data_IF_499274477427
#
_entry.id   IF_499274477427
#
_cell.length_a   1.000
_cell.length_b   1.000
_cell.length_c   1.000
_cell.angle_alpha   90.00
_cell.angle_beta   90.00
_cell.angle_gamma   90.00
#
_symmetry.space_group_name_H-M   'P 1'
#
loop_
_entity.id
_entity.type
_entity.pdbx_description
1 polymer ?
#
# COMPACT_ATOMS: atom_id res chain seq x y z
N UNK A 1 8.20 -7.49 -38.24
CA UNK A 1 6.95 -7.55 -38.40
C UNK A 1 6.24 -8.26 -37.67
N UNK A 2 5.09 -8.22 -36.66
CA UNK A 2 4.44 -8.97 -36.01
C UNK A 2 5.62 -9.25 -34.77
N UNK A 3 5.10 -8.24 -33.98
CA UNK A 3 5.20 -8.22 -31.95
C UNK A 3 3.67 -8.42 -31.87
N UNK A 4 3.32 -9.59 -31.46
CA UNK A 4 1.34 -9.90 -31.10
C UNK A 4 0.84 -8.15 -30.43
N UNK A 5 -0.04 -8.04 -31.17
CA UNK A 5 -1.12 -7.53 -30.41
C UNK A 5 -1.74 -8.83 -29.85
N UNK A 6 -1.43 -8.83 -28.33
CA UNK A 6 -1.94 -9.83 -27.29
C UNK A 6 -3.53 -8.89 -27.43
N UNK A 7 -4.28 -8.88 -27.59
CA UNK A 7 -5.62 -8.51 -27.34
C UNK A 7 -6.28 -10.08 -26.49
N UNK A 8 -5.75 -9.49 -25.14
CA UNK A 8 -6.17 -10.08 -23.96
C UNK A 8 -7.09 -9.44 -23.84
N UNK A 9 -8.49 -9.83 -23.70
CA UNK A 9 -10.04 -10.21 -23.53
C UNK A 9 -9.79 -9.60 -22.16
N UNK A 10 -9.99 -8.39 -21.88
CA UNK A 10 -11.20 -8.04 -20.89
C UNK A 10 -11.19 -6.34 -20.46
N UNK A 11 -13.03 -6.53 -19.70
CA UNK A 11 -13.73 -5.48 -20.85
C UNK A 11 -13.80 -3.99 -20.18
N UNK A 12 -13.34 -3.10 -21.06
CA UNK A 12 -13.44 -1.62 -21.14
C UNK A 12 -15.09 -1.36 -20.60
N UNK A 13 -15.64 -1.89 -19.09
CA UNK A 13 -16.86 -1.00 -18.79
C UNK A 13 -15.80 0.00 -18.29
N UNK A 14 -16.47 1.63 -19.21
CA UNK A 14 -15.98 3.14 -19.10
C UNK A 14 -15.46 3.10 -17.32
N UNK A 15 -14.35 3.00 -16.62
CA UNK A 15 -13.84 3.79 -16.12
C UNK A 15 -13.64 2.92 -14.43
N UNK A 16 -14.27 2.20 -14.57
CA UNK A 16 -14.44 1.14 -13.06
C UNK A 16 -13.53 -0.23 -13.15
N UNK A 17 -12.11 -0.76 -12.64
CA UNK A 17 -12.33 -2.16 -12.83
C UNK A 17 -11.74 -2.27 -11.28
N UNK A 18 -12.51 -3.63 -10.57
CA UNK A 18 -12.43 -4.47 -9.84
C UNK A 18 -11.05 -4.48 -9.27
N UNK A 19 -10.97 -4.77 -8.06
CA UNK A 19 -9.92 -4.99 -7.39
C UNK A 19 -9.24 -6.15 -8.09
N UNK A 20 -10.55 -6.93 -8.11
CA UNK A 20 -10.18 -8.44 -8.70
C UNK A 20 -9.40 -8.61 -10.16
N UNK A 21 -9.86 -7.42 -10.46
CA UNK A 21 -9.55 -7.46 -12.20
C UNK A 21 -8.10 -6.34 -12.51
N UNK A 22 -7.90 -5.43 -11.55
CA UNK A 22 -7.03 -4.67 -11.49
C UNK A 22 -5.56 -5.85 -11.16
N UNK A 23 -6.15 -6.50 -10.05
CA UNK A 23 -4.89 -8.45 -9.57
C UNK A 23 -4.78 -9.13 -10.75
N UNK A 24 -5.63 -8.91 -11.93
CA UNK A 24 -5.28 -10.06 -12.79
C UNK A 24 -4.73 -8.83 -14.08
N UNK A 25 -4.58 -7.88 -13.98
CA UNK A 25 -3.56 -6.54 -15.04
C UNK A 25 -2.36 -6.40 -14.41
N UNK A 26 -2.12 -6.46 -13.38
CA UNK A 26 -0.83 -6.27 -12.60
C UNK A 26 -0.54 -7.07 -11.95
N UNK A 27 0.56 -7.75 -12.41
CA UNK A 27 1.23 -8.91 -11.55
C UNK A 27 1.87 -8.95 -10.35
N UNK A 28 2.53 -8.00 -10.79
CA UNK A 28 3.22 -7.39 -9.08
C UNK A 28 2.40 -7.18 -8.07
N UNK A 29 1.09 -6.66 -7.96
CA UNK A 29 0.55 -5.93 -7.20
C UNK A 29 -0.24 -7.28 -6.36
N UNK A 30 -0.73 -8.76 -6.78
CA UNK A 30 -0.85 -9.78 -6.01
C UNK A 30 0.75 -10.55 -5.44
N UNK A 31 1.46 -9.76 -5.87
CA UNK A 31 2.80 -10.37 -4.95
C UNK A 31 2.83 -9.30 -3.56
N UNK A 32 2.51 -8.15 -3.89
CA UNK A 32 3.02 -6.76 -2.73
C UNK A 32 1.27 -7.33 -1.60
N UNK A 33 0.57 -7.98 -2.25
CA UNK A 33 -0.61 -8.16 -1.64
C UNK A 33 -0.55 -9.15 -0.54
N UNK A 34 -0.06 -10.45 -1.66
CA UNK A 34 0.17 -11.64 -0.25
C UNK A 34 1.36 -11.36 0.34
N UNK A 35 2.55 -10.20 0.08
CA UNK A 35 3.43 -9.50 0.91
C UNK A 35 2.51 -9.41 2.42
N UNK A 36 1.49 -8.38 2.29
CA UNK A 36 0.71 -7.82 3.00
C UNK A 36 0.05 -8.79 4.03
N UNK A 37 -0.81 -9.70 3.39
CA UNK A 37 -1.64 -10.56 3.76
C UNK A 37 -0.75 -11.49 4.70
N UNK A 38 0.39 -11.64 4.42
CA UNK A 38 1.23 -12.37 5.99
C UNK A 38 1.30 -11.79 7.33
N UNK A 39 1.07 -10.11 6.78
CA UNK A 39 0.79 -9.41 8.43
C UNK A 39 -0.48 -9.31 8.82
N UNK A 40 -1.51 -9.86 7.99
CA UNK A 40 -3.03 -9.55 8.26
C UNK A 40 -3.03 -10.58 9.52
N UNK A 41 -2.79 -10.33 10.78
CA UNK A 41 -3.16 -11.05 11.99
C UNK A 41 -4.42 -11.26 11.95
N UNK A 42 -5.20 -12.33 11.68
CA UNK A 42 -6.56 -12.94 12.37
C UNK A 42 -6.60 -12.73 13.68
N UNK A 43 -7.38 -12.06 14.09
CA UNK A 43 -7.51 -12.20 16.00
C UNK A 43 -7.93 -13.45 16.00
N UNK A 44 -8.33 -14.39 15.41
CA UNK A 44 -9.10 -15.00 15.79
C UNK A 44 -8.55 -16.16 16.84
N UNK A 45 -6.85 -16.18 16.83
CA UNK A 45 -6.25 -17.16 17.49
C UNK A 45 -5.48 -16.59 18.98
N UNK A 46 -6.02 -15.57 19.73
CA UNK A 46 -6.51 -14.99 20.77
C UNK A 46 -7.30 -15.44 21.90
N UNK A 47 -8.69 -15.48 21.47
CA UNK A 47 -9.35 -15.72 22.20
C UNK A 47 -10.20 -16.16 22.54
N UNK A 48 -8.95 -17.93 22.93
CA UNK A 48 -9.42 -19.09 23.07
C UNK A 48 -9.22 -19.14 25.04
N UNK A 49 -10.07 -18.36 25.85
CA UNK A 49 -9.77 -18.14 26.95
C UNK A 49 -10.23 -16.65 27.20
N UNK A 50 -11.69 -16.98 27.72
CA UNK A 50 -12.60 -15.73 28.02
C UNK A 50 -14.10 -16.18 27.65
N UNK A 51 -14.75 -16.22 28.64
CA UNK A 51 -16.30 -16.61 28.74
C UNK A 51 -16.83 -15.09 28.79
N UNK A 52 -17.01 -14.42 27.77
CA UNK A 52 -18.59 -13.16 27.70
C UNK A 52 -18.54 -13.14 26.63
N UNK A 53 -20.19 -12.98 26.28
CA UNK A 53 -21.07 -13.14 25.21
C UNK A 53 -21.27 -11.72 24.94
N UNK A 54 -20.26 -10.78 24.43
CA UNK A 54 -20.39 -9.81 23.73
C UNK A 54 -20.15 -10.34 22.48
N UNK A 55 -21.39 -10.22 21.69
CA UNK A 55 -20.69 -10.35 19.79
C UNK A 55 -19.79 -9.85 19.28
N UNK A 56 -18.80 -10.72 18.93
CA UNK A 56 -17.73 -9.76 18.23
C UNK A 56 -18.41 -9.07 16.92
N UNK A 57 -18.72 -8.03 17.15
CA UNK A 57 -18.78 -7.30 16.13
C UNK A 57 -18.10 -7.39 15.14
N UNK A 58 -18.21 -8.07 14.24
CA UNK A 58 -17.10 -8.36 12.89
C UNK A 58 -17.47 -6.71 12.20
N UNK A 59 -16.75 -5.94 12.62
CA UNK A 59 -16.53 -4.73 12.16
C UNK A 59 -15.11 -5.39 11.86
N UNK A 60 -14.79 -6.32 10.57
CA UNK A 60 -13.75 -7.01 9.47
C UNK A 60 -12.57 -6.59 10.27
N UNK A 61 -11.80 -7.22 11.38
CA UNK A 61 -10.61 -6.91 11.84
C UNK A 61 -9.68 -7.85 10.83
N UNK A 62 -10.12 -8.51 9.80
CA UNK A 62 -9.27 -8.65 8.60
C UNK A 62 -8.81 -7.87 7.60
N UNK A 63 -9.56 -6.85 7.52
CA UNK A 63 -9.22 -5.46 6.65
C UNK A 63 -7.85 -4.95 6.33
N UNK A 64 -7.26 -4.73 7.62
CA UNK A 64 -5.74 -4.42 8.03
C UNK A 64 -4.49 -4.83 9.25
N UNK A 65 -3.09 -4.33 8.87
CA UNK A 65 -2.11 -4.65 9.99
C UNK A 65 -2.10 -3.65 10.54
N UNK A 66 -1.60 -3.69 11.42
CA UNK A 66 -1.24 -3.20 12.82
C UNK A 66 -0.26 -2.30 11.99
N UNK A 67 -0.31 -0.99 12.68
CA UNK A 67 1.11 0.18 12.26
C UNK A 67 2.11 0.08 12.79
N UNK A 68 2.78 -0.86 13.95
CA UNK A 68 3.76 -1.34 14.06
C UNK A 68 4.06 -2.71 13.11
N UNK A 69 3.47 -2.84 12.31
CA UNK A 69 4.20 -4.30 11.41
C UNK A 69 3.88 -3.49 9.77
N UNK A 70 3.65 -2.40 9.63
CA UNK A 70 3.82 -1.46 8.53
C UNK A 70 5.29 -1.32 8.32
N UNK A 71 6.47 -1.45 8.66
CA UNK A 71 7.53 -0.95 8.84
C UNK A 71 8.59 -2.07 7.86
N UNK A 72 7.95 -3.41 8.73
CA UNK A 72 8.66 -5.16 8.54
C UNK A 72 8.09 -5.18 6.93
N UNK A 73 6.45 -5.19 6.58
CA UNK A 73 5.82 -5.42 5.66
C UNK A 73 6.44 -4.15 4.55
N UNK A 74 6.68 -3.17 4.53
CA UNK A 74 7.67 -2.23 3.13
C UNK A 74 9.16 -3.08 3.55
N UNK A 75 9.59 -3.33 4.17
CA UNK A 75 11.08 -4.18 4.43
C UNK A 75 11.30 -5.60 3.89
N UNK A 76 9.83 -6.39 3.36
CA UNK A 76 9.49 -7.74 2.88
C UNK A 76 9.28 -7.07 1.11
N UNK A 77 8.69 -5.95 1.13
CA UNK A 77 8.42 -5.28 0.18
C UNK A 77 9.56 -4.34 -0.72
N UNK A 78 10.63 -4.89 -0.23
CA UNK A 78 11.98 -4.35 -0.84
C UNK A 78 12.54 -2.82 -0.54
N UNK A 79 11.36 -2.10 0.69
CA UNK A 79 12.35 -1.41 0.86
C UNK A 79 12.69 -0.73 2.21
N UNK A 80 13.77 -0.05 2.20
CA UNK A 80 14.32 0.39 3.74
C UNK A 80 14.09 1.31 4.51
N UNK A 81 12.63 2.02 4.39
CA UNK A 81 12.62 3.70 5.02
C UNK A 81 12.97 3.24 6.44
N UNK A 82 13.17 4.80 6.72
CA UNK A 82 13.82 4.83 8.46
C UNK A 82 12.13 4.86 9.35
N UNK A 83 12.45 4.43 10.47
CA UNK A 83 11.53 3.83 11.00
C UNK A 83 10.83 5.21 11.81
N UNK A 84 11.76 6.26 12.20
CA UNK A 84 11.49 7.73 12.46
C UNK A 84 10.45 8.34 11.31
N UNK A 85 10.91 8.31 10.23
CA UNK A 85 10.02 8.99 9.12
C UNK A 85 8.99 8.45 8.73
N UNK A 86 8.69 7.32 8.82
CA UNK A 86 7.82 6.35 8.98
C UNK A 86 6.88 6.50 9.21
N UNK A 87 7.24 6.55 10.48
CA UNK A 87 6.31 6.62 12.23
C UNK A 87 5.77 8.12 11.77
N UNK A 88 6.20 9.16 11.31
CA UNK A 88 6.07 10.54 11.58
C UNK A 88 4.46 10.18 10.27
N UNK A 89 4.83 9.61 9.33
CA UNK A 89 3.95 9.74 7.83
C UNK A 89 2.65 8.84 8.45
N UNK A 90 2.74 7.63 9.23
CA UNK A 90 1.81 7.60 9.64
C UNK A 90 0.95 7.78 10.51
N UNK A 91 1.57 8.30 12.22
CA UNK A 91 1.07 9.67 13.06
C UNK A 91 -0.11 10.70 11.79
N UNK A 92 0.78 10.80 10.76
CA UNK A 92 -0.08 12.15 9.73
C UNK A 92 -1.58 11.67 9.32
N UNK A 93 -1.08 10.48 8.43
CA UNK A 93 -2.55 9.76 8.40
C UNK A 93 -3.32 9.72 9.03
N UNK A 94 -2.79 9.11 10.57
CA UNK A 94 -4.01 8.49 11.73
C UNK A 94 -4.47 9.82 12.11
N UNK A 95 -3.89 11.08 12.07
CA UNK A 95 -4.50 12.29 12.46
C UNK A 95 -5.50 13.02 11.60
N UNK A 96 -5.08 12.78 10.53
CA UNK A 96 -6.27 12.88 9.13
C UNK A 96 -6.96 12.16 9.32
N UNK A 97 -7.56 10.93 9.37
CA UNK A 97 -8.17 10.02 10.17
C UNK A 97 -9.12 10.06 11.46
N UNK A 98 -8.59 10.62 11.91
CA UNK A 98 -9.05 10.55 13.53
C UNK A 98 -10.10 12.15 13.15
N UNK A 99 -9.21 12.93 12.50
CA UNK A 99 -10.33 14.40 12.39
C UNK A 99 -11.18 14.37 11.28
N UNK A 100 -11.49 13.05 10.67
CA UNK A 100 -12.63 13.03 9.88
C UNK A 100 -14.22 12.24 10.80
N UNK A 101 -13.98 11.97 12.32
CA UNK A 101 -14.91 11.99 13.45
C UNK A 101 -15.70 10.54 12.76
N UNK A 102 -15.84 10.06 14.32
CA UNK A 102 -17.29 9.04 14.18
C UNK A 102 -17.04 7.81 14.50
N UNK A 103 -16.35 7.65 15.64
CA UNK A 103 -16.14 5.85 16.03
C UNK A 103 -14.81 4.68 15.63
N UNK A 104 -14.08 5.49 14.42
CA UNK A 104 -12.88 4.91 13.94
C UNK A 104 -11.49 4.55 14.89
N UNK A 105 -11.63 4.84 15.95
CA UNK A 105 -9.69 5.23 16.27
C UNK A 105 -9.34 3.95 16.52
N UNK A 106 -9.81 2.25 16.45
CA UNK A 106 -9.39 1.10 16.43
C UNK A 106 -8.89 0.97 14.76
N UNK A 107 -9.89 1.48 13.79
CA UNK A 107 -9.71 1.19 12.07
C UNK A 107 -8.82 2.13 11.91
N UNK A 108 -8.03 3.36 12.91
CA UNK A 108 -7.44 4.36 12.40
C UNK A 108 -6.13 3.96 13.04
N UNK A 109 -5.92 2.80 13.85
CA UNK A 109 -4.96 2.07 14.16
C UNK A 109 -4.61 1.10 12.89
N UNK A 110 -5.02 1.10 12.06
CA UNK A 110 -4.97 -0.65 11.01
C UNK A 110 -4.63 0.18 9.75
N UNK A 111 -3.05 -0.22 9.10
CA UNK A 111 -3.33 0.49 8.32
C UNK A 111 -3.77 -0.97 6.49
N UNK A 112 -4.83 -0.70 5.67
CA UNK A 112 -5.17 -1.22 4.81
C UNK A 112 -4.22 -1.50 3.75
N UNK A 113 -4.40 -2.40 2.96
CA UNK A 113 -3.39 -2.70 1.87
C UNK A 113 -3.11 -1.38 0.67
N UNK A 114 -4.09 -0.70 0.65
CA UNK A 114 -4.10 0.45 -0.42
C UNK A 114 -3.24 1.99 0.53
N UNK A 115 -3.28 1.80 1.53
CA UNK A 115 -2.44 2.31 2.64
C UNK A 115 -1.27 2.25 2.71
N UNK A 116 -0.70 0.69 2.37
CA UNK A 116 0.41 0.68 2.49
C UNK A 116 1.21 0.56 1.45
N UNK A 117 0.37 0.19 0.63
CA UNK A 117 0.89 0.84 -0.89
C UNK A 117 1.18 1.93 -1.40
N UNK A 118 -0.03 2.77 -1.25
CA UNK A 118 0.78 4.41 -0.72
C UNK A 118 1.82 4.73 -0.36
N UNK A 119 2.23 4.40 0.92
CA UNK A 119 3.90 4.65 2.19
C UNK A 119 4.38 3.87 0.63
N UNK A 120 4.39 3.18 0.01
CA UNK A 120 5.36 1.98 -0.84
C UNK A 120 5.74 2.84 -1.63
N UNK A 121 4.30 4.14 -2.57
CA UNK A 121 5.11 4.49 -3.87
C UNK A 121 5.74 5.20 -3.22
N UNK A 122 5.55 6.61 -1.95
CA UNK A 122 6.06 7.56 -1.78
C UNK A 122 7.48 7.26 -1.35
N UNK A 123 7.83 6.39 -0.82
CA UNK A 123 9.38 6.08 -0.41
C UNK A 123 10.28 5.19 -1.26
N UNK A 124 9.71 4.51 -1.98
CA UNK A 124 10.26 3.93 -3.32
C UNK A 124 10.55 5.17 -4.54
N UNK A 125 9.48 6.40 -4.18
CA UNK A 125 10.24 7.29 -5.20
C UNK A 125 11.19 8.16 -4.41
N UNK A 126 10.91 8.56 -3.21
CA UNK A 126 12.22 9.28 -2.76
C UNK A 126 13.94 8.29 -2.90
N UNK A 127 13.65 7.05 -2.41
CA UNK A 127 14.36 6.46 -2.50
C UNK A 127 15.18 6.34 -3.96
N UNK A 128 14.54 6.17 -4.95
CA UNK A 128 15.07 6.80 -6.40
C UNK A 128 15.53 8.26 -6.56
N UNK A 129 14.97 9.15 -5.98
CA UNK A 129 15.51 10.40 -5.78
C UNK A 129 16.57 10.48 -5.06
N UNK A 130 16.95 9.74 -3.91
CA UNK A 130 18.25 10.14 -2.78
C UNK A 130 19.30 9.09 -3.89
N UNK A 131 18.81 7.37 -4.35
CA UNK A 131 20.00 7.15 -5.27
C UNK A 131 20.35 7.86 -6.82
N UNK A 132 19.55 8.79 -7.08
CA UNK A 132 19.95 9.55 -7.94
C UNK A 132 20.83 10.59 -8.07
N UNK A 133 20.68 11.27 -6.56
CA UNK A 133 21.67 12.02 -5.64
C UNK A 133 23.20 11.75 -5.91
N UNK A 134 23.59 10.31 -6.33
CA UNK A 134 24.90 9.72 -6.04
C UNK A 134 25.31 9.82 -4.75
N UNK A 135 24.93 10.95 -3.84
CA UNK A 135 25.70 11.41 -2.72
C UNK A 135 25.71 10.35 -1.46
N UNK A 136 24.48 9.33 -1.30
CA UNK A 136 24.78 8.90 -0.38
C UNK A 136 25.51 7.42 -0.21
N UNK A 137 25.94 6.99 -1.49
CA UNK A 137 26.41 5.85 -1.52
C UNK A 137 27.95 6.17 -1.43
N UNK A 138 28.58 7.76 -2.20
CA UNK A 138 29.65 8.13 -2.13
C UNK A 138 30.00 9.08 -0.51
N UNK A 139 29.08 9.18 0.20
CA UNK A 139 29.33 9.81 1.20
C UNK A 139 29.32 8.29 2.55
N UNK A 140 29.11 7.39 1.82
CA UNK A 140 28.88 5.92 2.95
C UNK A 140 30.41 5.63 2.94
N UNK A 141 30.95 5.52 1.63
CA UNK A 141 32.44 5.04 0.60
C UNK A 141 33.53 5.97 1.40
N UNK A 142 33.29 7.08 1.65
CA UNK A 142 34.16 8.34 2.35
C UNK A 142 34.12 8.50 3.25
N UNK A 143 33.46 7.97 4.29
CA UNK A 143 33.41 7.18 5.74
C UNK A 143 34.12 6.17 6.23
N UNK A 144 33.45 4.99 5.40
CA UNK A 144 34.65 4.06 5.32
C UNK A 144 36.20 3.35 5.17
N UNK A 145 36.23 4.51 3.78
CA UNK A 145 37.75 4.86 3.58
C UNK A 145 38.59 5.49 4.48
N UNK A 146 37.92 6.00 4.97
CA UNK A 146 39.00 7.29 6.31
C UNK A 146 38.87 6.52 7.20
N UNK A 147 38.14 5.65 7.86
CA UNK A 147 38.42 4.65 8.72
C UNK A 147 39.82 3.33 8.26
N UNK A 148 39.78 3.44 7.03
CA UNK A 148 40.26 2.34 6.66
C UNK A 148 41.51 2.90 6.48
N UNK A 149 42.75 3.93 7.29
CA UNK A 149 43.90 3.93 7.35
C UNK A 149 44.84 3.07 6.42
N UNK A 150 44.36 1.75 6.24
CA UNK A 150 45.67 1.46 5.14
C UNK A 150 45.28 1.22 3.81
N UNK A 151 44.10 1.70 3.57
CA UNK A 151 43.35 1.79 2.53
C UNK A 151 43.62 0.14 1.14
N UNK A 152 42.86 -0.71 2.02
CA UNK A 152 42.79 -2.10 1.62
C UNK A 152 41.50 -2.41 1.22
N UNK A 153 40.62 -1.77 1.28
CA UNK A 153 39.75 -1.60 1.00
C UNK A 153 38.98 -2.73 1.84
N UNK A 154 39.33 -3.31 3.18
CA UNK A 154 38.82 -3.82 3.86
C UNK A 154 38.72 -3.65 5.09
N UNK A 155 37.42 -3.68 6.55
CA UNK A 155 37.46 -3.30 7.71
C UNK A 155 37.30 -4.81 8.24
N UNK A 156 37.78 -4.67 9.95
CA UNK A 156 37.25 -5.76 10.55
C UNK A 156 35.82 -5.62 11.27
N UNK A 157 35.54 -6.88 11.14
CA UNK A 157 33.76 -7.16 11.18
C UNK A 157 33.62 -6.47 12.41
N UNK A 158 34.55 -6.68 13.52
CA UNK A 158 34.18 -6.20 14.85
C UNK A 158 34.26 -4.47 14.83
N UNK A 159 35.16 -4.17 13.83
CA UNK A 159 35.17 -2.34 14.06
C UNK A 159 33.90 -2.30 12.95
N UNK A 160 33.50 -2.51 11.98
CA UNK A 160 32.45 -2.37 11.33
C UNK A 160 30.96 -2.04 11.76
N UNK A 161 31.17 -3.50 13.23
CA UNK A 161 29.90 -3.66 13.74
C UNK A 161 29.83 -2.30 14.64
N UNK A 162 30.93 -2.00 15.29
CA UNK A 162 30.70 -0.74 15.98
C UNK A 162 30.70 0.45 15.38
N UNK A 163 31.02 0.72 14.26
CA UNK A 163 30.07 1.90 13.37
C UNK A 163 28.98 2.01 13.03
N UNK A 164 28.59 0.91 13.02
CA UNK A 164 26.95 0.77 12.37
C UNK A 164 26.22 1.05 13.92
N UNK A 165 26.45 0.45 15.11
CA UNK A 165 26.24 0.23 16.38
C UNK A 165 25.88 1.98 17.22
N UNK A 166 26.88 2.44 17.04
CA UNK A 166 26.96 3.81 17.57
C UNK A 166 26.86 5.05 16.86
N UNK A 167 27.12 5.15 15.20
CA UNK A 167 26.48 6.46 14.72
C UNK A 167 25.60 6.22 13.45
N UNK A 168 24.91 7.29 13.26
CA UNK A 168 23.54 7.74 12.38
C UNK A 168 22.67 6.85 13.34
N UNK A 169 21.50 6.50 12.61
CA UNK A 169 20.62 5.51 12.75
C UNK A 169 21.24 4.30 13.51
N UNK A 170 20.82 4.27 14.42
CA UNK A 170 21.89 2.93 15.33
C UNK A 170 20.79 1.47 15.06
N UNK A 171 21.46 1.00 14.06
CA UNK A 171 20.99 -0.13 13.68
C UNK A 171 21.24 -1.27 15.11
N UNK A 172 20.21 -2.38 15.60
CA UNK A 172 20.21 -2.99 16.66
C UNK A 172 21.51 -4.24 15.79
N UNK A 173 21.93 -5.05 17.49
CA UNK A 173 22.60 -6.06 16.93
C UNK A 173 22.35 -7.46 16.45
N UNK A 174 21.25 -7.52 16.08
CA UNK A 174 20.40 -8.56 15.26
C UNK A 174 20.43 -7.81 13.86
N UNK A 175 20.07 -7.03 13.21
CA UNK A 175 20.48 -6.39 12.31
C UNK A 175 21.93 -6.07 11.39
N UNK A 176 22.59 -5.46 12.61
CA UNK A 176 24.14 -5.69 12.12
C UNK A 176 24.30 -7.12 12.26
N UNK A 177 24.19 -8.44 12.72
CA UNK A 177 24.24 -9.43 12.36
C UNK A 177 24.16 -10.23 11.11
N UNK A 178 22.87 -9.66 10.83
CA UNK A 178 21.82 -10.17 9.46
C UNK A 178 22.75 -9.40 8.21
N UNK A 179 23.10 -8.09 8.35
CA UNK A 179 24.10 -7.79 7.37
C UNK A 179 25.28 -7.66 7.28
N UNK A 180 26.14 -8.00 8.17
CA UNK A 180 27.68 -8.19 8.13
C UNK A 180 27.38 -10.33 7.81
N UNK A 181 27.30 -10.71 8.69
CA UNK A 181 27.20 -11.80 8.60
C UNK A 181 27.64 -12.78 7.23
N UNK A 182 26.97 -12.24 6.26
CA UNK A 182 27.07 -12.19 4.53
C UNK A 182 27.85 -12.30 3.93
N UNK A 183 28.64 -11.01 4.67
CA UNK A 183 29.92 -10.12 4.26
C UNK A 183 31.07 -10.60 4.61
N UNK A 184 31.01 -10.82 5.52
CA UNK A 184 32.56 -11.42 6.21
C UNK A 184 32.97 -12.44 5.46
N UNK A 185 34.42 -12.11 5.15
CA UNK A 185 34.79 -13.49 5.13
C UNK A 185 35.42 -14.18 5.87
N UNK A 186 36.36 -15.51 5.51
CA UNK A 186 37.11 -16.38 6.99
C UNK A 186 38.08 -15.97 7.94
N UNK A 187 38.57 -14.67 7.51
CA UNK A 187 38.96 -14.23 8.33
C UNK A 187 38.20 -12.94 9.56
N UNK A 188 37.11 -12.84 9.17
CA UNK A 188 36.18 -11.87 10.14
C UNK A 188 36.46 -10.30 9.42
N UNK A 189 36.53 -10.13 8.34
CA UNK A 189 36.69 -9.01 7.52
C UNK A 189 36.09 -8.85 6.23
N UNK A 190 35.22 -7.57 6.29
CA UNK A 190 34.36 -7.17 5.38
C UNK A 190 34.58 -6.24 4.25
N UNK A 191 34.71 -6.65 2.84
CA UNK A 191 34.92 -5.95 1.68
C UNK A 191 33.65 -4.85 1.92
N UNK A 192 33.78 -3.92 2.62
CA UNK A 192 33.25 -2.54 2.59
C UNK A 192 32.13 -1.64 1.09
N UNK A 193 33.20 -1.78 0.50
CA UNK A 193 33.02 -1.25 -0.97
C UNK A 193 32.01 -1.89 -1.52
N UNK A 194 31.97 -3.81 -1.31
CA UNK A 194 31.35 -4.78 -1.91
C UNK A 194 30.22 -4.72 -0.88
N UNK A 195 30.08 -4.34 0.11
CA UNK A 195 28.72 -4.56 1.01
C UNK A 195 27.95 -3.34 0.60
N UNK A 196 28.35 -2.29 0.41
CA UNK A 196 27.64 -0.80 -0.08
C UNK A 196 27.24 -1.38 -1.43
N UNK A 197 28.22 -1.55 -2.45
CA UNK A 197 27.21 -1.76 -3.63
C UNK A 197 25.83 -3.01 -3.86
N UNK A 198 26.04 -3.98 -2.38
CA UNK A 198 25.45 -5.00 -2.06
C UNK A 198 24.02 -4.45 -1.46
N UNK A 199 24.11 -3.10 -0.76
CA UNK A 199 23.01 -2.47 0.11
C UNK A 199 21.75 -2.16 -1.08
N UNK A 200 22.98 -0.95 -1.72
CA UNK A 200 22.49 -0.17 -2.65
C UNK A 200 22.15 -0.67 -4.17
N UNK A 201 22.17 -2.18 -4.41
CA UNK A 201 21.79 -3.01 -6.14
C UNK A 201 20.64 -2.20 -5.55
N UNK A 202 20.07 -1.93 -6.91
CA UNK A 202 18.68 -1.72 -7.86
C UNK A 202 18.32 -2.98 -7.67
N UNK A 203 17.33 -3.28 -7.19
CA UNK A 203 16.12 -4.89 -7.50
C UNK A 203 15.57 -4.23 -9.16
N UNK A 204 15.88 -4.84 -9.87
CA UNK A 204 15.52 -4.71 -11.55
C UNK A 204 13.66 -4.62 -11.62
N UNK A 205 13.16 -5.45 -10.45
CA UNK A 205 11.78 -5.92 -10.15
C UNK A 205 11.15 -4.45 -9.70
N UNK A 206 11.96 -3.81 -8.86
CA UNK A 206 11.85 -2.41 -7.93
C UNK A 206 11.00 -1.50 -8.97
N UNK A 207 11.45 -0.92 -10.47
CA UNK A 207 10.80 -0.09 -11.28
C UNK A 207 9.42 -0.43 -11.54
N UNK A 208 9.45 -1.93 -11.99
CA UNK A 208 8.09 -2.65 -12.35
C UNK A 208 6.91 -2.16 -11.24
N UNK A 209 7.61 -2.99 -10.29
CA UNK A 209 6.52 -2.81 -9.09
C UNK A 209 6.33 -1.44 -8.80
N UNK A 210 7.06 -0.28 -8.41
CA UNK A 210 6.64 0.84 -8.62
C UNK A 210 5.35 1.34 -9.60
N UNK A 211 5.98 1.10 -10.69
CA UNK A 211 5.18 1.66 -11.82
C UNK A 211 3.64 0.79 -11.89
N UNK A 212 3.35 -0.26 -11.33
CA UNK A 212 2.03 -0.98 -11.26
C UNK A 212 1.75 -0.71 -9.50
N UNK A 213 1.93 -0.29 -9.21
CA UNK A 213 1.82 0.70 -8.20
C UNK A 213 0.89 1.58 -7.62
N UNK A 214 1.65 2.59 -8.58
CA UNK A 214 0.81 3.89 -8.71
C UNK A 214 -0.32 3.75 -9.83
N UNK A 215 -0.50 2.97 -11.14
CA UNK A 215 -1.22 2.68 -12.03
C UNK A 215 -2.53 1.80 -10.95
N UNK A 216 -2.35 1.05 -10.23
CA UNK A 216 -3.43 0.68 -9.06
C UNK A 216 -3.96 1.72 -8.18
N UNK A 217 -3.25 2.65 -7.14
CA UNK A 217 -3.67 3.81 -6.97
C UNK A 217 -4.35 4.65 -7.35
N UNK A 218 -3.88 4.84 -8.71
CA UNK A 218 -4.51 5.66 -9.88
C UNK A 218 -6.24 5.55 -10.19
N UNK A 219 -6.02 3.54 -10.36
CA UNK A 219 -7.22 2.84 -10.90
C UNK A 219 -8.61 2.68 -9.80
N UNK A 220 -8.10 2.47 -8.87
CA UNK A 220 -9.06 2.56 -7.09
C UNK A 220 -9.20 3.95 -6.74
N UNK A 221 -8.31 5.07 -7.09
CA UNK A 221 -8.90 6.19 -6.77
C UNK A 221 -8.38 6.47 -5.67
N UNK A 222 -8.18 7.98 -5.14
CA UNK A 222 -7.78 8.72 -3.73
C UNK A 222 -8.27 8.23 -2.47
N UNK A 223 -9.97 8.00 -2.24
CA UNK A 223 -10.25 7.38 -0.89
C UNK A 223 -10.16 6.13 -1.23
N UNK A 224 -9.62 5.33 -1.87
CA UNK A 224 -9.45 3.91 -1.61
C UNK A 224 -9.14 3.64 -0.56
N UNK A 225 -8.04 4.23 0.39
CA UNK A 225 -7.50 4.21 1.14
C UNK A 225 -7.87 4.03 2.48
N UNK A 226 -9.56 4.45 2.30
CA UNK A 226 -11.02 4.55 3.43
C UNK A 226 -11.66 3.70 2.94
N UNK A 227 -11.93 2.83 2.00
CA UNK A 227 -12.81 2.42 1.89
C UNK A 227 -12.50 0.87 1.89
N UNK A 228 -13.54 -0.13 2.00
CA UNK A 228 -13.43 -1.53 2.04
C UNK A 228 -13.59 -1.46 0.69
N UNK A 229 -12.53 -2.35 0.06
CA UNK A 229 -12.31 -2.62 -1.19
C UNK A 229 -13.45 -3.88 -1.47
N UNK A 230 -13.94 -5.56 -0.91
CA UNK A 230 -14.63 -6.13 -1.31
C UNK A 230 -16.31 -5.17 -1.38
N UNK A 231 -16.44 -4.41 -0.39
CA UNK A 231 -17.78 -4.00 -0.22
C UNK A 231 -18.27 -3.06 -1.58
N UNK A 232 -17.28 -2.10 -2.14
CA UNK A 232 -16.85 -1.59 -3.49
C UNK A 232 -16.77 -2.86 -4.66
N UNK A 233 -16.21 -4.05 -4.90
CA UNK A 233 -16.40 -4.55 -5.86
C UNK A 233 -17.65 -5.40 -5.34
N UNK A 234 -18.33 -5.43 -4.69
CA UNK A 234 -19.55 -5.91 -4.80
C UNK A 234 -20.79 -5.10 -5.22
N UNK A 235 -20.55 -3.82 -4.61
CA UNK A 235 -21.48 -2.56 -4.78
C UNK A 235 -21.17 -2.60 -6.89
N UNK A 236 -19.98 -2.31 -6.98
CA UNK A 236 -20.02 -2.25 -8.65
C UNK A 236 -20.32 -3.38 -9.45
N UNK A 237 -20.13 -4.88 -8.73
CA UNK A 237 -21.26 -5.90 -9.62
C UNK A 237 -22.54 -5.94 -9.35
N UNK A 238 -23.12 -5.22 -8.80
CA UNK A 238 -24.79 -4.51 -8.38
C UNK A 238 -24.87 -3.96 -9.39
N UNK A 239 -24.18 -2.59 -9.89
CA UNK A 239 -24.56 -1.62 -10.73
C UNK A 239 -24.85 -2.20 -11.82
N UNK A 240 -23.59 -3.58 -11.70
CA UNK A 240 -23.01 -4.15 -13.62
C UNK A 240 -24.61 -4.65 -13.76
N UNK A 241 -24.92 -5.26 -12.88
CA UNK A 241 -26.34 -6.33 -13.01
C UNK A 241 -27.37 -5.50 -13.10
N UNK A 242 -27.33 -4.40 -12.33
CA UNK A 242 -29.03 -3.48 -12.61
C UNK A 242 -28.82 -2.43 -14.03
N UNK A 243 -27.66 -2.62 -14.41
CA UNK A 243 -27.73 -1.77 -16.15
C UNK A 243 -27.12 -2.82 -17.10
N UNK A 244 -27.85 -4.42 -17.12
CA UNK A 244 -27.09 -4.91 -18.29
C UNK A 244 -26.70 -4.60 -19.65
N UNK A 245 -27.55 -3.49 -20.25
CA UNK A 245 -27.43 -3.21 -21.57
C UNK A 245 -26.42 -1.85 -21.40
N UNK A 246 -25.48 -1.53 -20.58
CA UNK A 246 -24.25 -0.42 -20.20
C UNK A 246 -24.34 0.67 -20.87
N UNK A 247 -25.53 1.43 -20.42
CA UNK A 247 -26.05 2.07 -20.42
C UNK A 247 -25.43 3.64 -19.75
N UNK A 248 -24.75 3.38 -18.58
CA UNK A 248 -23.93 4.35 -17.88
C UNK A 248 -24.93 4.77 -16.93
N UNK A 249 -26.22 4.15 -16.93
CA UNK A 249 -27.42 5.13 -16.36
C UNK A 249 -28.02 4.25 -15.43
N UNK A 250 -28.85 4.43 -14.23
CA UNK A 250 -29.24 3.49 -13.41
C UNK A 250 -30.64 4.73 -12.94
N UNK A 251 -31.45 4.24 -12.81
CA UNK A 251 -32.86 4.41 -12.17
C UNK A 251 -32.30 5.26 -10.40
N UNK A 252 -32.78 6.29 -9.87
CA UNK A 252 -32.64 6.64 -8.77
C UNK A 252 -32.92 5.95 -7.44
N UNK A 253 -34.19 5.23 -7.28
CA UNK A 253 -34.73 4.22 -6.62
C UNK A 253 -34.12 2.94 -6.41
N UNK A 254 -33.23 2.19 -8.02
CA UNK A 254 -32.34 1.51 -7.43
C UNK A 254 -31.05 1.29 -7.32
N UNK A 255 -30.12 2.72 -7.33
CA UNK A 255 -29.44 3.44 -6.65
C UNK A 255 -29.44 3.14 -4.92
N UNK A 256 -30.28 3.83 -4.72
CA UNK A 256 -31.36 3.80 -3.28
C UNK A 256 -31.04 2.43 -2.51
N UNK A 257 -31.54 1.51 -3.04
CA UNK A 257 -31.72 0.22 -2.88
C UNK A 257 -30.42 -0.62 -3.06
N UNK A 258 -29.17 -0.13 -3.68
CA UNK A 258 -28.27 -1.04 -4.05
C UNK A 258 -26.89 -0.47 -2.63
N UNK A 259 -27.33 1.27 -2.87
CA UNK A 259 -26.52 1.71 -1.22
C UNK A 259 -26.80 1.11 0.26
N UNK A 260 -28.21 1.09 0.16
CA UNK A 260 -29.22 0.33 1.53
C UNK A 260 -28.62 -0.95 1.54
N UNK A 261 -28.35 -1.62 0.84
CA UNK A 261 -28.18 -3.34 0.44
C UNK A 261 -26.51 -3.49 1.72
N UNK A 262 -26.04 -2.81 1.75
CA UNK A 262 -24.64 -2.63 2.35
C UNK A 262 -24.31 -2.09 3.52
N UNK A 263 -25.38 -2.20 4.51
CA UNK A 263 -26.00 -1.72 5.40
C UNK A 263 -26.06 -0.39 6.02
N UNK A 264 -26.04 0.42 5.23
CA UNK A 264 -25.51 2.01 5.33
C UNK A 264 -27.06 2.40 5.21
N UNK A 265 -27.58 3.32 5.71
CA UNK A 265 -29.36 4.18 6.06
C UNK A 265 -28.91 5.14 4.80
N UNK A 266 -29.41 5.27 3.66
CA UNK A 266 -29.14 6.42 3.12
C UNK A 266 -30.42 6.84 3.01
N UNK A 267 -30.82 7.98 3.37
CA UNK A 267 -32.08 8.58 2.80
C UNK A 267 -32.69 9.02 1.44
N UNK A 268 -33.71 9.16 0.88
CA UNK A 268 -33.71 9.96 -0.32
C UNK A 268 -33.31 11.24 -0.09
N UNK A 269 -33.46 11.96 0.65
CA UNK A 269 -32.91 13.72 0.68
C UNK A 269 -31.62 13.29 0.84
N UNK A 270 -30.72 12.10 1.35
CA UNK A 270 -29.31 12.14 1.28
C UNK A 270 -28.84 11.42 -0.12
N UNK A 271 -29.70 11.15 -0.66
CA UNK A 271 -29.19 10.71 -2.25
C UNK A 271 -29.38 11.65 -2.72
N UNK A 272 -30.12 12.39 -2.77
CA UNK A 272 -30.77 13.89 -3.73
C UNK A 272 -29.43 14.74 -3.73
N UNK A 273 -29.10 14.50 -2.58
CA UNK A 273 -27.33 15.69 -2.20
C UNK A 273 -26.36 14.96 -2.98
N UNK A 274 -26.07 13.94 -2.94
CA UNK A 274 -25.14 13.18 -3.02
C UNK A 274 -24.99 12.71 -4.37
N UNK A 275 -26.37 13.08 -5.57
CA UNK A 275 -26.37 13.00 -6.79
C UNK A 275 -26.34 14.06 -7.67
N UNK A 276 -26.76 15.27 -6.58
CA UNK A 276 -26.64 16.72 -7.59
C UNK A 276 -25.63 16.93 -8.77
N UNK A 277 -26.03 17.10 -10.02
CA UNK A 277 -25.08 17.29 -10.79
C UNK A 277 -25.05 15.92 -11.62
N UNK A 278 -25.23 14.68 -10.75
CA UNK A 278 -25.16 13.59 -12.32
C UNK A 278 -26.19 13.11 -13.03
N UNK A 279 -28.01 13.87 -12.69
CA UNK A 279 -28.87 13.40 -13.28
C UNK A 279 -28.98 13.90 -14.68
N UNK A 280 -29.22 13.31 -15.53
CA UNK A 280 -29.67 13.25 -16.84
C UNK A 280 -30.79 14.34 -17.07
N UNK A 281 -30.53 15.33 -16.91
CA UNK A 281 -32.00 16.42 -16.99
C UNK A 281 -32.45 16.21 -18.63
N UNK A 282 -31.62 16.27 -19.88
CA UNK A 282 -32.56 15.92 -20.98
C UNK A 282 -33.02 14.99 -21.53
N UNK A 283 -32.79 13.61 -20.91
CA UNK A 283 -33.06 12.69 -21.63
C UNK A 283 -33.84 11.56 -20.30
N UNK A 284 -33.98 12.20 -19.32
CA UNK A 284 -34.11 11.37 -17.85
C UNK A 284 -33.94 9.93 -18.25
N UNK A 285 -32.86 9.57 -18.67
CA UNK A 285 -32.33 8.36 -18.48
C UNK A 285 -31.86 7.94 -16.81
N UNK A 286 -31.81 8.57 -16.04
CA UNK A 286 -31.73 8.31 -14.74
C UNK A 286 -30.21 8.73 -14.42
N UNK A 287 -30.01 8.27 -13.08
CA UNK A 287 -27.90 9.05 -12.77
C UNK A 287 -27.18 8.35 -13.33
N UNK A 288 -26.39 9.38 -13.64
CA UNK A 288 -25.38 9.02 -14.25
C UNK A 288 -24.09 8.37 -13.49
N UNK A 289 -24.13 6.65 -12.58
CA UNK A 289 -23.65 6.22 -12.15
C UNK A 289 -21.89 5.85 -11.89
N UNK A 290 -21.30 5.99 -13.52
CA UNK A 290 -20.03 6.85 -13.53
C UNK A 290 -19.70 7.85 -12.76
N UNK A 291 -20.28 9.10 -13.03
CA UNK A 291 -19.74 10.26 -12.33
C UNK A 291 -20.26 9.90 -10.57
N UNK A 292 -21.25 9.54 -10.52
CA UNK A 292 -21.54 8.80 -8.84
C UNK A 292 -19.69 8.33 -8.56
N UNK A 293 -19.37 7.27 -9.26
CA UNK A 293 -18.45 6.61 -8.54
C UNK A 293 -17.48 7.33 -8.37
N UNK A 294 -16.94 7.65 -9.52
CA UNK A 294 -15.71 8.85 -9.37
C UNK A 294 -15.86 9.99 -8.73
N UNK A 295 -16.73 10.69 -7.81
CA UNK A 295 -17.11 11.34 -6.95
C UNK A 295 -16.66 10.46 -6.02
N UNK A 296 -17.23 9.50 -5.33
CA UNK A 296 -17.11 8.26 -3.91
C UNK A 296 -15.50 7.89 -4.29
N UNK A 297 -14.98 7.87 -5.06
CA UNK A 297 -13.96 7.49 -4.96
C UNK A 297 -12.55 8.63 -5.22
N UNK A 298 -12.72 9.56 -5.38
CA UNK A 298 -12.04 10.69 -5.70
C UNK A 298 -12.31 12.29 -4.69
N UNK A 299 -13.35 12.44 -4.11
CA UNK A 299 -13.73 13.76 -3.82
C UNK A 299 -13.97 13.37 -2.56
#
# INVERSE_FOLDING_TARGET
MLQNFAFENHPTIGFFSKQSELMRMLPEIPKLRNIFDLFVVNECDQAAGGEDVAAPTCLDLGIGIRMTDVADCLRIMGLNPSDDELQQRLEEHVRRRESLGMGMKKIAQRATFELVLTLYCQLAEQEVKEMAKGCIVENVLRVLRSRDSAGTGMLPYSQLRHLLTTMGNRLDETEVYGVLHRAADINGNVLYEHLVHQLFATDPLAEERLQQAQLYLQAVGRNAIDMDMDKRDEFIDAIRRADPARSGFIEPQRLLELLNRNGEQFTGEELQLLIQGMEDTRCKRGINYCRFLEFIMNE
#
